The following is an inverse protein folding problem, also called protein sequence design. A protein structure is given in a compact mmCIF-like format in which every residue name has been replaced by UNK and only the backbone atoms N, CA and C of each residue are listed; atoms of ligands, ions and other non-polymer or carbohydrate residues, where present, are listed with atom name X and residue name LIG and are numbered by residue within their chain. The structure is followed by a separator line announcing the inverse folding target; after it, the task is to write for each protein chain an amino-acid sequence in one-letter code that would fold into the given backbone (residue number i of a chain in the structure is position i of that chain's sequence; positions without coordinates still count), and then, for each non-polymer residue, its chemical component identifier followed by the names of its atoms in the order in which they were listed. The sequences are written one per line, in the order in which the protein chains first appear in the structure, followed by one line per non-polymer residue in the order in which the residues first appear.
data_IF_151860857480
#
_entry.id   IF_151860857480
#
_cell.length_a   1.000
_cell.length_b   1.000
_cell.length_c   1.000
_cell.angle_alpha   90.00
_cell.angle_beta   90.00
_cell.angle_gamma   90.00
#
_symmetry.space_group_name_H-M   'P 1'
#
loop_
_entity.id
_entity.type
_entity.pdbx_description
1 polymer ?
#
# COMPACT_ATOMS: atom_id res chain seq x y z
N UNK A 1 -61.51 -55.97 -1.16
CA UNK A 1 -61.53 -56.87 -0.14
C UNK A 1 -60.08 -57.47 0.71
N UNK A 2 -60.68 -56.99 2.12
CA UNK A 2 -59.59 -57.32 3.60
C UNK A 2 -58.58 -58.36 3.27
N UNK A 3 -57.37 -58.58 3.52
CA UNK A 3 -56.59 -58.34 4.50
C UNK A 3 -55.32 -59.49 4.60
N UNK A 4 -54.10 -59.02 5.01
CA UNK A 4 -53.65 -58.46 6.22
C UNK A 4 -52.17 -58.67 5.81
N UNK A 5 -51.25 -57.94 7.01
CA UNK A 5 -49.74 -58.50 7.49
C UNK A 5 -50.05 -59.68 8.23
N UNK A 6 -48.99 -60.06 8.05
CA UNK A 6 -48.63 -61.38 9.14
C UNK A 6 -46.72 -61.02 9.68
N UNK A 7 -46.73 -60.99 11.19
CA UNK A 7 -45.50 -60.63 11.60
C UNK A 7 -44.46 -61.23 12.04
N UNK A 8 -43.25 -60.73 11.56
CA UNK A 8 -41.85 -61.00 12.67
C UNK A 8 -42.13 -62.26 13.26
N UNK A 9 -41.42 -63.25 13.10
CA UNK A 9 -39.73 -62.98 13.73
C UNK A 9 -38.51 -64.25 13.70
N UNK A 10 -36.99 -64.30 13.56
CA UNK A 10 -36.42 -64.60 14.44
C UNK A 10 -35.67 -65.46 13.62
N UNK A 11 -34.19 -65.76 13.31
CA UNK A 11 -33.04 -66.51 13.62
C UNK A 11 -32.73 -67.92 12.91
N UNK A 12 -31.58 -67.75 13.03
CA UNK A 12 -30.56 -69.01 12.40
C UNK A 12 -29.71 -68.90 10.94
N UNK A 13 -28.23 -68.28 11.08
CA UNK A 13 -27.39 -68.87 11.23
C UNK A 13 -26.76 -69.17 9.68
N UNK A 14 -25.93 -68.45 9.18
CA UNK A 14 -24.64 -68.57 8.68
C UNK A 14 -24.65 -69.11 7.62
N UNK A 15 -24.09 -68.34 6.11
CA UNK A 15 -22.91 -68.74 5.31
C UNK A 15 -22.13 -68.24 4.35
N UNK A 16 -21.28 -67.55 4.56
CA UNK A 16 -20.00 -66.95 4.14
C UNK A 16 -20.15 -65.77 2.95
N UNK A 17 -20.31 -64.10 4.33
CA UNK A 17 -19.55 -63.59 3.45
C UNK A 17 -17.79 -63.56 3.96
N UNK A 18 -17.35 -64.07 2.27
CA UNK A 18 -15.69 -64.15 1.92
C UNK A 18 -15.47 -62.23 2.09
N UNK A 19 -14.34 -62.12 2.82
CA UNK A 19 -13.03 -60.82 3.43
C UNK A 19 -13.28 -59.90 2.39
N UNK A 20 -13.71 -58.97 2.54
CA UNK A 20 -13.03 -57.79 2.28
C UNK A 20 -12.79 -56.46 3.18
N UNK A 21 -10.98 -57.05 3.55
CA UNK A 21 -10.67 -56.29 4.81
C UNK A 21 -10.18 -54.71 3.83
N UNK A 22 -10.16 -53.42 3.85
CA UNK A 22 -10.52 -52.38 3.76
C UNK A 22 -10.13 -52.25 4.77
N UNK A 23 -8.82 -52.08 5.43
CA UNK A 23 -8.25 -51.10 6.59
C UNK A 23 -8.48 -49.47 6.34
N UNK A 24 -9.29 -49.10 7.27
CA UNK A 24 -9.94 -47.71 7.77
C UNK A 24 -8.25 -47.28 8.86
N UNK A 25 -6.93 -47.24 8.05
CA UNK A 25 -6.22 -46.54 8.97
C UNK A 25 -6.41 -45.30 9.98
N UNK A 26 -6.81 -44.79 10.67
CA UNK A 26 -6.89 -44.38 11.34
C UNK A 26 -6.29 -42.57 10.33
N UNK A 27 -6.52 -41.78 10.05
CA UNK A 27 -6.23 -40.87 9.52
C UNK A 27 -5.90 -40.17 10.55
N UNK A 28 -5.18 -39.85 11.51
CA UNK A 28 -4.78 -38.63 12.25
C UNK A 28 -5.42 -37.47 11.82
N UNK A 29 -6.58 -36.56 11.88
CA UNK A 29 -7.01 -35.56 11.56
C UNK A 29 -5.71 -34.51 12.14
N UNK A 30 -5.23 -34.29 10.67
CA UNK A 30 -4.59 -32.81 10.49
C UNK A 30 -5.57 -32.11 10.86
N UNK A 31 -4.76 -30.84 11.94
CA UNK A 31 -6.00 -29.78 12.11
C UNK A 31 -5.45 -28.84 11.17
N UNK A 32 -6.58 -28.84 9.87
CA UNK A 32 -6.56 -28.10 8.77
C UNK A 32 -7.59 -27.21 9.19
N UNK A 33 -6.88 -25.83 10.46
CA UNK A 33 -7.18 -24.40 10.72
C UNK A 33 -6.45 -23.22 11.08
N UNK A 34 -5.16 -23.88 11.74
CA UNK A 34 -3.71 -22.62 11.70
C UNK A 34 -3.69 -22.05 10.29
N UNK A 35 -3.06 -22.59 9.17
CA UNK A 35 -2.06 -22.39 8.09
C UNK A 35 -3.12 -21.28 7.32
N UNK A 36 -4.39 -20.90 6.84
CA UNK A 36 -4.98 -19.88 6.03
C UNK A 36 -5.51 -18.84 7.35
N UNK A 37 -5.31 -18.51 8.35
CA UNK A 37 -5.35 -17.54 9.40
C UNK A 37 -4.22 -17.08 9.46
N UNK A 38 -2.96 -17.61 9.35
CA UNK A 38 -1.78 -16.72 9.23
C UNK A 38 -1.32 -15.97 8.56
N UNK A 39 -1.56 -16.66 6.49
CA UNK A 39 -2.08 -15.92 5.69
C UNK A 39 -2.88 -15.03 5.07
N UNK A 40 -3.97 -14.77 5.84
CA UNK A 40 -4.81 -13.53 6.07
C UNK A 40 -4.42 -12.67 6.58
N UNK A 41 -3.73 -12.57 8.21
CA UNK A 41 -3.66 -11.72 8.30
C UNK A 41 -2.25 -10.87 7.95
N UNK A 42 -1.44 -11.75 7.25
CA UNK A 42 -0.23 -11.06 6.56
C UNK A 42 -0.47 -10.04 5.32
N UNK A 43 -1.56 -10.92 4.68
CA UNK A 43 -2.04 -9.81 3.81
C UNK A 43 -2.52 -9.07 3.95
N UNK A 44 -3.33 -8.67 4.97
CA UNK A 44 -3.60 -7.60 5.51
C UNK A 44 -2.66 -6.81 6.02
N UNK A 45 -1.61 -6.84 6.53
CA UNK A 45 -0.35 -6.43 6.84
C UNK A 45 0.22 -5.55 5.58
N UNK A 46 0.39 -6.76 4.78
CA UNK A 46 0.76 -6.28 3.25
C UNK A 46 0.37 -4.83 2.67
N UNK A 47 -1.27 -5.37 2.38
CA UNK A 47 -1.78 -4.00 2.34
C UNK A 47 -1.60 -3.02 3.24
N UNK A 48 -1.81 -2.84 3.72
CA UNK A 48 -1.62 -1.99 5.11
C UNK A 48 -0.43 -1.28 4.75
N UNK A 49 1.15 -1.53 4.45
CA UNK A 49 1.66 -1.33 3.90
C UNK A 49 1.86 -0.59 2.90
N UNK A 50 1.05 -0.88 1.97
CA UNK A 50 1.00 -0.50 0.47
C UNK A 50 0.52 0.81 0.45
N UNK A 51 -0.38 1.06 1.60
CA UNK A 51 -1.39 2.26 1.75
C UNK A 51 -0.63 3.28 2.31
N UNK A 52 0.55 2.85 3.39
CA UNK A 52 1.52 3.90 4.14
C UNK A 52 2.10 4.61 3.14
N UNK A 53 2.76 2.79 1.86
CA UNK A 53 3.45 4.10 1.03
C UNK A 53 3.06 4.72 0.27
N UNK A 54 1.57 4.88 -0.13
CA UNK A 54 1.13 5.24 -1.42
C UNK A 54 0.66 6.69 -0.39
N UNK A 55 0.21 6.92 0.63
CA UNK A 55 0.17 7.84 1.23
C UNK A 55 0.96 8.97 1.67
N UNK A 56 2.44 8.36 1.91
CA UNK A 56 3.82 9.39 2.26
C UNK A 56 4.08 9.85 0.87
N UNK A 57 3.97 9.15 -0.15
CA UNK A 57 4.40 9.69 -1.97
C UNK A 57 3.71 10.24 -1.96
N UNK A 58 2.07 10.62 -1.62
CA UNK A 58 1.12 11.02 -2.41
C UNK A 58 1.18 12.25 -1.75
N UNK A 59 1.65 12.70 -0.35
CA UNK A 59 2.09 14.00 0.44
C UNK A 59 2.88 14.63 0.04
N UNK A 60 3.90 13.76 -0.79
CA UNK A 60 4.97 14.32 -1.14
C UNK A 60 5.05 14.89 -3.10
N UNK A 61 3.90 14.52 -3.33
CA UNK A 61 3.56 14.67 -4.84
C UNK A 61 2.79 15.64 -4.80
N UNK A 62 2.06 15.87 -3.59
CA UNK A 62 0.84 16.89 -3.81
C UNK A 62 1.64 18.02 -3.39
N UNK A 63 2.81 18.34 -2.33
CA UNK A 63 3.65 19.69 -2.16
C UNK A 63 4.38 20.21 -2.86
N UNK A 64 4.69 19.02 -3.91
CA UNK A 64 5.70 19.29 -4.88
C UNK A 64 5.08 20.22 -6.03
N UNK A 65 3.64 19.12 -6.14
CA UNK A 65 2.98 20.09 -7.19
C UNK A 65 2.37 21.26 -7.06
N UNK A 66 1.53 21.74 -6.00
CA UNK A 66 1.50 22.71 -5.35
C UNK A 66 2.76 23.68 -5.73
N UNK A 67 3.65 23.61 -5.47
CA UNK A 67 5.12 24.63 -6.01
C UNK A 67 4.80 24.80 -7.38
N UNK A 68 5.10 23.59 -8.14
CA UNK A 68 5.02 23.35 -9.26
C UNK A 68 3.88 24.42 -10.21
N UNK A 69 2.65 24.10 -9.95
CA UNK A 69 1.50 24.83 -10.48
C UNK A 69 1.70 26.34 -9.75
N UNK A 70 2.14 26.82 -8.82
CA UNK A 70 2.60 28.43 -8.59
C UNK A 70 3.82 29.05 -9.24
N UNK A 71 4.90 27.98 -9.61
CA UNK A 71 5.65 29.16 -10.59
C UNK A 71 5.73 28.31 -11.96
N UNK A 72 4.41 27.78 -12.90
CA UNK A 72 4.66 27.09 -14.29
C UNK A 72 2.90 27.62 -14.47
N UNK A 73 1.99 27.46 -13.72
CA UNK A 73 0.88 27.99 -14.21
C UNK A 73 0.01 29.75 -13.85
N UNK A 74 -0.66 29.31 -15.00
CA UNK A 74 -1.69 31.05 -14.65
C UNK A 74 -2.51 31.26 -13.87
N UNK A 75 -2.91 30.10 -13.51
CA UNK A 75 -3.86 29.91 -11.99
C UNK A 75 -3.47 29.57 -10.51
N UNK A 76 -3.94 30.35 -9.75
CA UNK A 76 -3.65 30.24 -8.13
C UNK A 76 -4.18 28.57 -7.99
N UNK A 77 -3.41 27.91 -7.62
CA UNK A 77 -3.93 26.56 -6.93
C UNK A 77 -3.41 26.53 -5.16
N UNK A 78 -3.94 25.80 -4.56
CA UNK A 78 -3.63 25.86 -3.35
C UNK A 78 -4.84 24.90 -3.09
N UNK A 79 -3.66 23.48 -2.59
CA UNK A 79 -4.07 22.09 -2.46
C UNK A 79 -4.85 22.47 -1.20
N UNK A 80 -6.03 21.35 -0.69
CA UNK A 80 -6.72 21.02 0.02
C UNK A 80 -6.25 19.60 1.12
N UNK A 81 -5.28 19.40 0.03
CA UNK A 81 -4.98 17.54 0.26
C UNK A 81 -4.71 17.65 2.14
N UNK A 82 -3.64 18.49 2.57
CA UNK A 82 -3.10 18.75 3.91
C UNK A 82 -4.20 19.18 4.82
N UNK A 83 -4.67 18.60 5.86
CA UNK A 83 -5.35 19.52 6.51
C UNK A 83 -4.87 20.35 7.48
N UNK A 84 -5.17 21.51 8.37
CA UNK A 84 -4.97 22.55 8.97
C UNK A 84 -4.13 22.21 10.07
N UNK A 85 -3.82 20.99 10.48
CA UNK A 85 -2.93 20.70 12.03
C UNK A 85 -1.72 20.46 11.12
N UNK A 86 -1.07 20.48 10.20
CA UNK A 86 0.20 19.66 9.09
C UNK A 86 0.43 21.65 9.07
N UNK A 87 1.73 21.47 9.79
CA UNK A 87 2.54 22.78 9.48
C UNK A 87 4.13 22.24 8.78
N UNK A 88 4.17 23.08 7.14
CA UNK A 88 4.86 23.24 6.25
C UNK A 88 5.91 23.89 7.09
N UNK A 89 6.93 23.99 6.61
CA UNK A 89 8.57 24.82 6.56
C UNK A 89 9.22 24.93 5.86
N UNK A 90 9.35 25.72 5.08
CA UNK A 90 10.28 25.99 3.85
C UNK A 90 11.69 26.34 3.70
N UNK A 91 12.35 25.82 3.70
CA UNK A 91 14.24 26.56 3.62
C UNK A 91 14.40 26.73 1.92
N UNK A 92 15.15 28.13 1.38
CA UNK A 92 15.16 27.74 -0.01
C UNK A 92 16.87 28.15 0.26
N UNK A 93 17.27 27.28 -0.24
CA UNK A 93 19.07 27.22 -0.32
C UNK A 93 18.90 27.98 -2.49
N UNK A 94 20.54 28.42 -2.48
CA UNK A 94 20.62 28.99 -4.06
C UNK A 94 20.26 27.37 -5.07
N UNK A 95 20.18 26.29 -4.86
CA UNK A 95 19.82 25.12 -5.46
C UNK A 95 18.67 24.44 -5.14
N UNK A 96 18.46 24.16 -3.94
CA UNK A 96 17.04 23.44 -3.89
C UNK A 96 16.38 24.18 -3.04
N UNK A 97 15.08 23.43 -3.00
CA UNK A 97 13.58 24.04 -1.78
C UNK A 97 13.98 22.73 -0.88
N UNK A 98 13.67 22.94 0.53
CA UNK A 98 13.88 21.79 1.50
C UNK A 98 12.13 22.20 2.11
N UNK A 99 11.16 20.90 2.53
CA UNK A 99 10.19 21.11 2.74
C UNK A 99 10.28 20.01 4.09
N UNK A 100 10.07 21.06 5.51
CA UNK A 100 9.39 20.14 6.38
C UNK A 100 7.96 20.24 6.66
N UNK A 101 7.65 18.84 6.65
CA UNK A 101 5.97 18.52 6.52
C UNK A 101 6.08 17.75 8.08
N UNK A 102 5.58 18.67 8.96
CA UNK A 102 5.18 18.50 10.38
C UNK A 102 3.70 18.01 10.72
N UNK A 103 3.67 16.95 11.50
CA UNK A 103 2.01 16.09 11.63
C UNK A 103 1.86 16.64 12.96
N UNK A 104 3.18 17.48 14.24
CA UNK A 104 2.92 16.89 15.47
C UNK A 104 2.80 15.62 16.01
N UNK A 105 1.76 15.73 17.15
CA UNK A 105 1.66 14.78 18.01
C UNK A 105 0.37 13.67 16.98
N UNK A 106 -0.06 13.92 15.99
CA UNK A 106 -1.04 13.65 15.37
C UNK A 106 -1.56 14.44 14.96
N UNK A 107 -2.40 14.13 13.56
CA UNK A 107 -2.96 14.83 12.74
C UNK A 107 -4.18 14.14 11.69
N UNK A 108 -5.24 13.74 11.65
CA UNK A 108 -6.27 13.36 10.91
C UNK A 108 -5.87 13.94 9.65
N UNK A 109 -6.27 13.28 8.78
CA UNK A 109 -6.37 13.01 7.33
C UNK A 109 -7.83 13.19 6.77
N UNK A 110 -7.66 14.03 5.66
CA UNK A 110 -9.50 13.51 4.98
C UNK A 110 -9.81 12.48 4.92
N UNK A 111 -9.22 11.12 4.78
CA UNK A 111 -9.55 9.89 4.64
C UNK A 111 -9.36 9.04 6.42
N UNK A 112 -9.24 9.89 6.71
CA UNK A 112 -9.68 9.17 8.16
C UNK A 112 -8.04 8.91 9.09
N UNK A 113 -6.89 9.04 8.05
CA UNK A 113 -5.90 8.30 8.84
C UNK A 113 -5.29 9.06 9.44
N UNK A 114 -4.68 8.91 11.11
CA UNK A 114 -4.07 9.55 11.41
C UNK A 114 -2.50 9.31 12.20
N UNK A 115 -1.46 10.71 11.35
CA UNK A 115 -0.38 10.36 10.61
C UNK A 115 0.47 11.57 11.93
N UNK A 116 1.74 11.22 12.27
CA UNK A 116 1.94 11.84 13.46
C UNK A 116 3.81 11.94 12.85
N UNK A 117 4.61 12.90 13.69
CA UNK A 117 5.94 12.87 13.22
C UNK A 117 6.20 14.02 12.43
N UNK A 118 7.29 13.80 11.48
CA UNK A 118 7.90 14.68 10.29
C UNK A 118 8.37 13.73 8.87
N UNK A 119 7.42 14.56 7.80
CA UNK A 119 8.28 14.41 6.38
C UNK A 119 9.22 15.00 5.79
N UNK A 120 10.19 14.75 5.76
CA UNK A 120 11.45 15.91 5.20
C UNK A 120 11.19 15.70 3.33
N UNK A 121 11.14 16.69 2.89
CA UNK A 121 11.21 16.38 1.39
C UNK A 121 12.35 17.24 0.49
N UNK A 122 13.08 16.88 -0.14
CA UNK A 122 14.09 17.94 -1.09
C UNK A 122 13.64 17.95 -2.51
N UNK A 123 13.80 18.86 -3.29
CA UNK A 123 13.87 18.75 -4.62
C UNK A 123 14.72 20.29 -5.03
N UNK A 124 14.97 20.05 -6.41
CA UNK A 124 15.66 21.92 -7.16
C UNK A 124 14.31 22.43 -7.36
N UNK A 125 15.02 24.09 -6.53
CA UNK A 125 14.57 25.18 -6.87
C UNK A 125 13.82 25.36 -8.22
N UNK A 126 14.34 25.28 -9.47
CA UNK A 126 13.93 24.94 -10.70
C UNK A 126 13.06 24.22 -10.77
N UNK A 127 11.85 25.19 -11.17
CA UNK A 127 10.51 24.29 -11.39
C UNK A 127 10.64 23.92 -12.70
N UNK A 128 11.14 24.81 -13.66
CA UNK A 128 10.81 24.69 -15.52
C UNK A 128 11.89 23.48 -16.12
N UNK A 129 12.59 23.03 -14.91
CA UNK A 129 13.46 21.60 -15.35
C UNK A 129 12.69 20.28 -15.83
N UNK A 130 13.19 19.87 -16.80
CA UNK A 130 12.66 18.80 -17.97
C UNK A 130 12.48 17.37 -16.79
N UNK A 131 13.30 17.53 -15.94
CA UNK A 131 13.08 16.25 -14.76
C UNK A 131 13.31 16.75 -13.47
N UNK A 132 13.23 16.66 -12.20
CA UNK A 132 13.66 16.96 -11.11
C UNK A 132 12.99 15.45 -9.96
N UNK A 133 14.00 15.85 -9.02
CA UNK A 133 13.93 14.34 -8.08
C UNK A 133 13.25 15.07 -6.86
N UNK A 134 12.45 14.03 -6.18
CA UNK A 134 11.81 14.51 -5.25
C UNK A 134 12.47 13.61 -3.88
N UNK A 135 13.42 14.01 -2.70
CA UNK A 135 14.04 13.16 -2.09
C UNK A 135 13.02 13.33 -0.79
N UNK A 136 12.04 12.11 -0.34
CA UNK A 136 11.67 11.70 0.95
C UNK A 136 12.80 11.08 2.15
N UNK A 137 12.24 12.00 3.39
CA UNK A 137 12.95 10.69 4.66
C UNK A 137 11.89 11.11 5.32
N UNK A 138 11.57 10.60 6.49
CA UNK A 138 11.07 10.14 7.63
C UNK A 138 11.64 10.65 9.50
N UNK A 139 11.27 11.43 9.56
CA UNK A 139 11.65 11.31 11.04
C UNK A 139 10.39 11.57 12.32
N UNK A 140 10.49 10.68 13.34
CA UNK A 140 9.71 10.05 14.26
C UNK A 140 8.22 9.70 13.77
N UNK A 141 8.50 8.85 12.34
CA UNK A 141 6.21 9.49 11.28
C UNK A 141 5.93 8.39 12.57
N UNK A 142 4.31 8.34 12.43
CA UNK A 142 3.77 7.18 12.43
C UNK A 142 2.48 7.04 11.79
N UNK A 143 2.14 6.44 11.04
CA UNK A 143 0.90 6.08 10.30
C UNK A 143 -0.52 5.40 11.47
N UNK A 144 -1.29 5.80 11.50
CA UNK A 144 -2.24 5.02 12.35
C UNK A 144 -1.96 4.08 13.63
N UNK A 145 -0.74 4.95 13.96
CA UNK A 145 0.45 3.99 15.01
C UNK A 145 1.33 3.37 15.57
N UNK A 146 1.57 3.12 13.53
CA UNK A 146 2.60 2.11 13.41
C UNK A 146 3.81 3.11 12.73
N UNK A 147 4.78 2.49 13.74
CA UNK A 147 5.68 3.65 13.68
C UNK A 147 6.47 3.06 12.20
N UNK A 148 6.92 4.26 11.13
CA UNK A 148 7.77 3.97 10.00
C UNK A 148 9.04 5.12 9.64
N UNK A 149 9.97 4.23 9.65
CA UNK A 149 11.34 4.75 9.22
C UNK A 149 11.32 4.14 7.59
N UNK A 150 12.00 5.43 7.19
CA UNK A 150 12.84 4.70 5.72
C UNK A 150 12.49 6.26 4.90
N UNK A 151 12.77 6.03 3.61
CA UNK A 151 13.09 6.62 2.43
C UNK A 151 12.43 6.90 1.30
N UNK A 152 11.98 7.24 0.22
CA UNK A 152 11.92 7.28 -0.71
C UNK A 152 12.29 8.92 -1.66
N UNK A 153 12.56 8.32 -3.00
CA UNK A 153 13.05 9.15 -4.07
C UNK A 153 11.69 9.25 -5.49
N UNK A 154 11.32 9.91 -5.91
CA UNK A 154 10.65 10.49 -6.81
C UNK A 154 10.98 11.13 -8.10
N UNK A 155 11.49 10.78 -9.41
CA UNK A 155 11.85 11.28 -10.25
C UNK A 155 10.69 11.20 -11.29
N UNK A 156 10.48 13.25 -11.26
CA UNK A 156 9.25 13.59 -12.02
C UNK A 156 9.92 13.92 -13.56
N UNK A 157 9.24 13.42 -14.28
CA UNK A 157 9.32 14.47 -15.69
C UNK A 157 8.11 14.71 -16.20
N UNK A 158 8.30 15.98 -16.66
CA UNK A 158 7.29 16.91 -17.50
C UNK A 158 7.09 16.09 -18.39
N UNK A 159 7.50 15.23 -19.63
CA UNK A 159 7.27 14.71 -20.67
C UNK A 159 8.20 13.36 -20.66
N UNK A 160 7.43 12.50 -20.94
CA UNK A 160 8.39 10.68 -21.39
C UNK A 160 8.72 11.05 -22.63
N UNK A 161 9.22 9.78 -23.19
CA UNK A 161 9.46 9.40 -24.52
C UNK A 161 8.24 9.43 -25.54
N UNK A 162 6.90 9.46 -24.93
CA UNK A 162 5.76 9.57 -25.89
C UNK A 162 4.97 10.98 -25.14
N UNK A 163 5.64 11.58 -24.61
CA UNK A 163 5.41 13.10 -23.99
C UNK A 163 4.51 13.54 -23.30
N UNK A 164 4.31 11.93 -22.75
CA UNK A 164 3.21 12.26 -21.33
C UNK A 164 3.65 12.52 -20.02
N UNK A 165 3.71 13.15 -18.85
CA UNK A 165 3.96 13.59 -17.86
C UNK A 165 4.04 12.36 -17.23
N UNK A 166 4.88 11.81 -16.66
CA UNK A 166 5.52 10.84 -15.73
C UNK A 166 6.16 11.12 -14.72
N UNK A 167 5.64 10.01 -13.43
CA UNK A 167 6.90 10.09 -12.75
C UNK A 167 7.19 8.85 -12.07
N UNK A 168 8.61 8.48 -11.81
CA UNK A 168 8.90 7.15 -11.78
C UNK A 168 9.37 7.40 -9.69
N UNK A 169 8.94 6.59 -8.87
CA UNK A 169 9.18 6.84 -8.03
C UNK A 169 9.68 5.24 -7.06
N UNK A 170 10.66 5.48 -6.23
CA UNK A 170 11.18 4.17 -5.61
C UNK A 170 11.50 4.41 -4.16
N UNK A 171 10.89 3.77 -3.28
CA UNK A 171 10.28 3.46 -1.71
C UNK A 171 11.33 2.34 -1.04
N UNK A 172 11.77 2.63 -0.13
CA UNK A 172 12.18 1.76 1.10
C UNK A 172 11.58 2.42 2.93
N UNK A 173 10.97 0.81 2.99
CA UNK A 173 10.97 1.49 4.20
C UNK A 173 10.55 0.69 5.77
N UNK A 174 10.40 0.33 6.87
CA UNK A 174 10.45 -0.68 7.30
C UNK A 174 8.54 -0.04 8.33
N UNK A 175 8.36 -0.90 8.91
CA UNK A 175 7.39 -0.49 10.08
C UNK A 175 7.13 -0.95 11.13
N UNK A 176 7.13 -1.13 12.04
CA UNK A 176 6.77 -1.36 13.58
C UNK A 176 5.37 -1.62 13.89
N UNK A 177 4.30 -1.96 14.50
CA UNK A 177 3.20 -1.95 15.37
C UNK A 177 3.36 -2.14 16.72
N UNK A 178 2.44 -1.62 17.20
CA UNK A 178 2.36 -1.47 18.88
C UNK A 178 2.71 -3.14 19.69
N UNK A 179 2.45 -3.80 19.13
CA UNK A 179 2.69 -4.89 19.81
C UNK A 179 3.74 -5.77 19.28
N UNK A 180 5.18 -4.88 18.70
CA UNK A 180 6.56 -5.09 18.93
C UNK A 180 6.70 -5.84 17.45
N UNK A 181 5.82 -6.04 16.33
CA UNK A 181 6.29 -6.31 15.24
C UNK A 181 6.52 -5.88 14.04
N UNK A 182 7.57 -6.25 13.42
CA UNK A 182 8.07 -5.46 12.42
C UNK A 182 7.84 -5.88 10.78
N UNK A 183 7.67 -5.37 9.67
CA UNK A 183 7.86 -5.70 8.52
C UNK A 183 8.87 -4.82 7.74
N UNK A 184 9.71 -4.96 6.23
CA UNK A 184 10.24 -4.11 5.20
C UNK A 184 8.98 -4.37 4.32
N UNK A 185 8.97 -3.52 3.33
CA UNK A 185 8.65 -3.07 2.18
C UNK A 185 9.05 -2.15 1.40
N UNK A 186 10.03 -2.38 -0.03
CA UNK A 186 10.13 -1.45 -1.06
C UNK A 186 9.73 -1.65 -2.00
N UNK A 187 9.07 -0.62 -2.93
CA UNK A 187 8.92 -0.59 -4.12
C UNK A 187 8.92 0.30 -5.32
N UNK A 188 8.77 -0.19 -6.32
CA UNK A 188 9.02 0.46 -7.44
C UNK A 188 7.63 0.71 -8.09
N UNK A 189 7.26 2.27 -8.76
CA UNK A 189 6.30 2.68 -8.87
C UNK A 189 6.09 3.76 -10.06
N UNK A 190 5.84 3.56 -11.41
CA UNK A 190 5.96 4.21 -12.55
C UNK A 190 4.29 5.02 -12.69
N UNK A 191 3.93 6.11 -12.68
CA UNK A 191 2.99 6.83 -12.99
C UNK A 191 2.69 7.65 -14.19
N UNK A 192 2.33 7.65 -15.34
CA UNK A 192 2.74 8.56 -16.28
C UNK A 192 0.73 8.82 -16.59
N UNK A 193 0.88 9.95 -17.10
CA UNK A 193 -0.68 11.12 -17.26
C UNK A 193 -0.92 10.75 -18.67
N UNK A 194 -1.63 10.05 -19.38
CA UNK A 194 -1.62 9.39 -20.61
C UNK A 194 -3.13 10.26 -21.48
N UNK A 195 -4.00 10.95 -20.61
CA UNK A 195 -5.09 11.64 -21.14
C UNK A 195 -5.39 12.78 -20.22
N UNK A 196 -6.05 13.84 -20.88
CA UNK A 196 -6.55 15.35 -19.84
C UNK A 196 -5.14 16.19 -19.49
N UNK A 197 -4.11 15.52 -19.88
CA UNK A 197 -2.48 16.64 -19.31
C UNK A 197 -3.04 17.61 -20.02
N UNK A 198 -2.97 19.11 -19.36
CA UNK A 198 -3.09 20.54 -20.11
C UNK A 198 -4.70 20.66 -20.17
N UNK A 199 -5.50 20.10 -19.82
CA UNK A 199 -7.09 20.65 -20.11
C UNK A 199 -7.79 21.53 -18.93
N UNK A 200 -6.82 21.92 -18.23
CA UNK A 200 -7.15 22.23 -16.71
C UNK A 200 -8.50 21.42 -16.08
N UNK A 201 -8.74 20.33 -16.59
CA UNK A 201 -10.30 19.60 -15.76
C UNK A 201 -9.66 18.28 -15.14
N UNK A 202 -9.52 18.06 -14.12
CA UNK A 202 -9.25 17.12 -13.37
C UNK A 202 -9.99 15.60 -13.50
N UNK A 203 -11.52 15.25 -14.11
CA UNK A 203 -12.08 14.78 -14.40
C UNK A 203 -12.13 14.11 -15.51
N UNK A 204 -11.20 14.81 -16.47
CA UNK A 204 -10.85 13.77 -17.93
C UNK A 204 -9.49 13.04 -17.79
N UNK A 205 -8.98 13.67 -16.25
CA UNK A 205 -7.35 12.27 -16.57
C UNK A 205 -7.45 11.19 -16.30
N UNK A 206 -6.44 10.56 -17.05
CA UNK A 206 -6.57 8.95 -17.37
C UNK A 206 -4.91 8.74 -16.79
N UNK A 207 -4.67 8.24 -16.06
CA UNK A 207 -3.19 7.64 -15.40
C UNK A 207 -2.84 5.61 -15.68
N UNK A 208 -1.78 5.43 -16.61
CA UNK A 208 -1.10 4.05 -16.21
C UNK A 208 -0.07 4.24 -15.48
N UNK A 209 -0.70 2.75 -14.46
CA UNK A 209 0.14 2.78 -12.97
C UNK A 209 0.44 1.35 -13.65
N UNK A 210 2.11 1.06 -12.93
CA UNK A 210 2.96 0.51 -13.22
C UNK A 210 3.81 0.09 -12.05
N UNK A 211 4.26 -0.93 -11.81
CA UNK A 211 5.43 -1.19 -10.65
C UNK A 211 5.02 -2.50 -9.86
N UNK A 212 6.12 -2.73 -9.08
CA UNK A 212 6.53 -3.67 -8.32
C UNK A 212 6.94 -3.58 -7.01
N UNK A 213 6.49 -4.31 -6.10
CA UNK A 213 6.22 -4.16 -4.55
C UNK A 213 6.95 -5.30 -3.75
N UNK A 214 8.01 -5.21 -2.75
CA UNK A 214 8.38 -6.12 -2.34
C UNK A 214 8.13 -6.30 -0.69
N UNK A 215 7.48 -6.92 -0.34
CA UNK A 215 6.79 -6.60 1.58
C UNK A 215 7.54 -8.34 2.27
N UNK A 216 8.61 -8.07 3.00
CA UNK A 216 9.07 -9.39 3.95
C UNK A 216 8.01 -8.72 5.41
N UNK A 217 7.28 -10.00 5.90
CA UNK A 217 6.78 -9.64 6.95
C UNK A 217 7.09 -10.00 8.46
N UNK A 218 6.55 -9.96 9.36
CA UNK A 218 7.14 -10.22 10.53
C UNK A 218 7.23 -11.61 11.02
N UNK A 219 6.98 -12.41 10.14
CA UNK A 219 7.39 -14.13 10.55
C UNK A 219 8.62 -14.23 9.54
N UNK A 220 9.35 -13.80 8.50
CA UNK A 220 9.98 -13.59 7.46
C UNK A 220 9.44 -14.39 6.42
N UNK A 221 8.42 -14.32 6.09
CA UNK A 221 7.53 -14.55 4.70
C UNK A 221 8.14 -12.97 3.58
N UNK A 222 8.03 -13.66 2.27
CA UNK A 222 8.49 -12.52 1.60
C UNK A 222 6.91 -12.98 0.37
N UNK A 223 6.21 -11.63 0.03
CA UNK A 223 5.45 -11.43 -0.93
C UNK A 223 6.04 -10.33 -1.99
N UNK A 224 6.06 -10.50 -3.00
CA UNK A 224 6.11 -9.76 -4.22
C UNK A 224 4.84 -9.94 -4.82
N UNK A 225 4.45 -8.45 -4.93
CA UNK A 225 3.22 -7.89 -5.95
C UNK A 225 3.57 -7.30 -7.18
N UNK A 226 3.05 -7.58 -8.68
CA UNK A 226 3.35 -6.66 -9.68
C UNK A 226 2.12 -6.18 -10.23
N UNK A 227 2.45 -4.67 -10.78
CA UNK A 227 0.82 -4.00 -11.34
C UNK A 227 1.49 -4.09 -12.51
N UNK A 228 1.07 -4.24 -13.67
CA UNK A 228 1.19 -4.01 -14.90
C UNK A 228 0.17 -3.54 -16.05
#
# INVERSE_FOLDING_TARGET
MKKSLKTLNYAGVVLLATALLFSCDKEESTPFVEQETFEVAELKVSDETEMISEEVMNIAEDVYMADEVLATSKFSYNSDFLPDCVTITTVITSTTKERTIDFGEGCELPNGNVLSGIIYLSYAKDMEMATNTLSLSLENFTFNSVAIEGSASILRMRANEEGNPQSDADASFSATWPNGDTASFTGERTREWIEGYGTGFWGDNVYLISGKGTFTGPMGNVFVKETV
#
